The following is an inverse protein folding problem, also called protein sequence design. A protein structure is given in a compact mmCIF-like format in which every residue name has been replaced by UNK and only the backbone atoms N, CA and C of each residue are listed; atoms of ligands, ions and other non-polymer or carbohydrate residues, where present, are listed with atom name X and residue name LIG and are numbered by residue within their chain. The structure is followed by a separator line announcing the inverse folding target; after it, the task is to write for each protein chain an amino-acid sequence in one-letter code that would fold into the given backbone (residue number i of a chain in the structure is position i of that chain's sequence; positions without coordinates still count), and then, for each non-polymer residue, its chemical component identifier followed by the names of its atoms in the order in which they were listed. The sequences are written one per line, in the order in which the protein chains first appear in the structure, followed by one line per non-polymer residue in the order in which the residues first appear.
data_IF_682676421125
#
_entry.id   IF_682676421125
#
_cell.length_a   1.000
_cell.length_b   1.000
_cell.length_c   1.000
_cell.angle_alpha   90.00
_cell.angle_beta   90.00
_cell.angle_gamma   90.00
#
_symmetry.space_group_name_H-M   'P 1'
#
loop_
_entity.id
_entity.type
_entity.pdbx_description
1 polymer ?
#
# COMPACT_ATOMS: atom_id res chain seq x y z
N UNK A 1 -5.79 35.36 -0.98
CA UNK A 1 -4.37 34.73 -0.10
C UNK A 1 -3.28 34.10 -0.91
N UNK A 2 -2.15 34.28 -0.60
CA UNK A 2 -0.77 33.87 -1.45
C UNK A 2 -0.92 32.48 -1.68
N UNK A 3 -0.37 31.81 -2.54
CA UNK A 3 -0.20 30.58 -2.93
C UNK A 3 0.09 30.40 -1.79
N UNK A 4 1.42 30.30 -1.06
CA UNK A 4 2.41 29.92 0.27
C UNK A 4 0.70 29.30 1.19
N UNK A 5 0.17 30.14 1.82
CA UNK A 5 -0.91 30.40 2.64
C UNK A 5 -2.12 29.63 2.21
N UNK A 6 -2.10 29.46 0.89
CA UNK A 6 -3.10 28.31 0.30
C UNK A 6 -2.70 26.86 1.03
N UNK A 7 -1.47 26.48 0.43
CA UNK A 7 -0.68 25.75 0.96
C UNK A 7 -0.53 24.84 2.09
N UNK A 8 -0.51 26.11 3.27
CA UNK A 8 -0.90 25.60 4.84
C UNK A 8 -2.20 25.70 4.84
N UNK A 9 -3.53 26.05 4.00
CA UNK A 9 -4.45 25.63 3.99
C UNK A 9 -5.17 24.43 3.63
N UNK A 10 -4.36 23.70 2.93
CA UNK A 10 -4.67 22.20 2.02
C UNK A 10 -4.31 21.49 3.45
N UNK A 11 -2.44 21.19 3.99
CA UNK A 11 -1.81 21.06 5.12
C UNK A 11 -3.06 20.85 5.89
N UNK A 12 -3.41 21.72 6.71
CA UNK A 12 -4.61 21.60 7.58
C UNK A 12 -6.01 20.77 7.54
N UNK A 13 -6.29 20.31 6.12
CA UNK A 13 -7.16 19.46 5.68
C UNK A 13 -6.65 18.48 5.49
N UNK A 14 -5.21 18.02 5.35
CA UNK A 14 -4.98 16.57 5.38
C UNK A 14 -4.99 16.17 6.46
N UNK A 15 -5.38 15.03 7.04
CA UNK A 15 -5.13 14.09 8.50
C UNK A 15 -3.95 13.22 7.88
N UNK A 16 -3.74 13.16 9.50
CA UNK A 16 -2.92 12.05 9.07
C UNK A 16 -3.39 10.29 8.72
N UNK A 17 -3.05 10.11 7.78
CA UNK A 17 -3.18 8.72 6.83
C UNK A 17 -2.76 7.56 7.21
N UNK A 18 -3.17 6.79 7.99
CA UNK A 18 -2.57 5.34 8.58
C UNK A 18 -2.34 4.31 7.63
N UNK A 19 -1.46 3.80 7.25
CA UNK A 19 -1.46 3.02 6.23
C UNK A 19 -2.81 1.34 6.34
N UNK A 20 -3.13 1.24 5.52
CA UNK A 20 -4.11 0.18 5.46
C UNK A 20 -3.68 -0.97 4.63
N UNK A 21 -4.77 -2.20 4.82
CA UNK A 21 -4.57 -3.49 3.96
C UNK A 21 -5.66 -3.33 2.94
N UNK A 22 -5.19 -2.80 1.54
CA UNK A 22 -6.30 -2.56 0.43
C UNK A 22 -6.27 -3.82 0.06
N UNK A 23 -5.32 -4.50 -0.40
CA UNK A 23 -5.04 -5.82 -1.19
C UNK A 23 -4.67 -7.57 -0.27
N UNK A 24 -4.94 -8.44 -0.02
CA UNK A 24 -4.93 -9.15 -0.08
C UNK A 24 -3.40 -10.22 -0.57
N UNK A 25 -3.36 -9.94 -1.36
CA UNK A 25 -1.81 -10.01 -2.68
C UNK A 25 -0.71 -9.51 -2.08
N UNK A 26 -0.84 -8.70 -1.46
CA UNK A 26 0.23 -7.57 -0.82
C UNK A 26 0.60 -8.04 0.71
N UNK A 27 1.21 -8.55 1.60
CA UNK A 27 1.45 -8.69 3.38
C UNK A 27 1.92 -7.02 3.90
N UNK A 28 1.97 -6.18 3.32
CA UNK A 28 2.17 -4.82 3.99
C UNK A 28 1.29 -4.11 3.65
N UNK A 29 1.22 -3.38 4.84
CA UNK A 29 -0.29 -1.99 5.00
C UNK A 29 0.65 -0.84 3.56
N UNK A 30 0.01 -0.42 2.93
CA UNK A 30 0.16 0.72 2.24
C UNK A 30 -0.74 2.46 2.43
N UNK A 31 -0.19 2.99 1.55
CA UNK A 31 -1.47 4.20 1.25
C UNK A 31 -1.23 4.23 -0.08
N UNK A 32 -2.75 4.55 -0.62
CA UNK A 32 -2.78 4.54 -1.94
C UNK A 32 -2.76 6.43 -2.31
N UNK A 33 -2.75 6.61 -3.53
CA UNK A 33 -2.23 7.72 -4.17
C UNK A 33 -3.91 8.31 -4.08
N UNK A 34 -5.18 7.45 -4.24
CA UNK A 34 -6.42 8.11 -3.81
C UNK A 34 -6.80 8.42 -2.57
N UNK A 35 -5.72 7.69 -1.64
CA UNK A 35 -6.44 8.55 -0.06
C UNK A 35 -6.04 9.66 0.31
N UNK A 36 -4.60 10.26 -0.32
CA UNK A 36 -4.67 11.54 -0.30
C UNK A 36 -5.46 12.22 -1.49
N UNK A 37 -5.53 12.01 -2.99
CA UNK A 37 -7.00 13.01 -3.15
C UNK A 37 -7.91 12.90 -2.87
N UNK A 38 -8.73 12.08 -1.67
CA UNK A 38 -9.81 12.15 -1.19
C UNK A 38 -9.85 13.62 0.02
N UNK A 39 -8.35 13.92 0.33
CA UNK A 39 -8.25 15.02 0.96
C UNK A 39 -8.07 16.44 0.03
N UNK A 40 -7.02 15.89 -0.31
CA UNK A 40 -6.25 17.61 -1.30
C UNK A 40 -7.21 17.72 -2.50
N UNK A 41 -7.95 16.54 -2.93
CA UNK A 41 -9.14 17.73 -4.39
C UNK A 41 -9.82 18.71 -3.49
N UNK A 42 -10.92 18.28 -2.82
CA UNK A 42 -11.86 19.04 -1.77
C UNK A 42 -10.72 20.51 -1.40
N UNK A 43 -9.66 20.17 -0.82
CA UNK A 43 -8.94 21.02 0.07
C UNK A 43 -8.52 22.64 -1.26
N UNK A 44 -8.03 21.70 -2.15
CA UNK A 44 -7.56 22.75 -3.38
C UNK A 44 -8.83 23.29 -3.91
N UNK A 45 -9.75 22.97 -4.26
CA UNK A 45 -10.97 23.40 -4.89
C UNK A 45 -11.89 24.63 -4.12
N UNK A 46 -11.61 24.30 -2.92
CA UNK A 46 -12.07 25.14 -1.33
C UNK A 46 -11.38 26.49 -1.54
N UNK A 47 -10.15 26.53 -1.82
CA UNK A 47 -8.60 27.78 -1.99
C UNK A 47 -8.46 28.18 -3.15
N UNK A 48 -8.85 27.35 -4.19
CA UNK A 48 -8.40 27.89 -5.55
C UNK A 48 -7.23 27.79 -5.85
N UNK A 49 -6.79 26.56 -5.88
CA UNK A 49 -5.21 26.29 -6.47
C UNK A 49 -5.24 24.84 -7.42
N UNK A 50 -4.80 25.18 -8.48
CA UNK A 50 -4.70 24.37 -9.48
C UNK A 50 -3.49 23.34 -9.53
N UNK A 51 -4.01 22.08 -9.94
CA UNK A 51 -2.50 21.15 -9.96
C UNK A 51 -2.20 21.22 -11.52
N UNK A 52 -1.07 20.69 -11.95
CA UNK A 52 -0.86 20.33 -13.02
C UNK A 52 0.39 20.14 -13.45
N UNK A 53 0.56 18.93 -14.64
CA UNK A 53 1.49 18.30 -15.04
C UNK A 53 1.82 18.91 -16.32
N UNK A 54 3.05 19.80 -16.61
CA UNK A 54 2.92 21.24 -17.79
C UNK A 54 4.07 20.69 -18.53
N UNK A 55 5.42 19.45 -18.25
CA UNK A 55 6.04 19.32 -19.26
C UNK A 55 6.74 17.86 -18.67
N UNK A 56 6.97 16.96 -19.58
CA UNK A 56 7.58 15.40 -19.56
C UNK A 56 8.47 15.43 -20.22
N UNK A 57 9.74 15.22 -19.54
CA UNK A 57 11.05 15.05 -20.25
C UNK A 57 11.35 13.61 -19.79
N UNK A 58 11.60 13.11 -20.94
CA UNK A 58 12.81 11.82 -21.04
C UNK A 58 14.13 11.83 -20.28
N UNK A 59 14.67 11.16 -19.35
CA UNK A 59 16.26 10.80 -18.62
C UNK A 59 17.31 10.18 -19.51
N UNK A 60 16.79 9.81 -20.39
CA UNK A 60 17.44 8.79 -21.20
C UNK A 60 16.81 8.95 -22.86
N UNK A 61 18.16 9.05 -23.73
CA UNK A 61 17.93 9.08 -25.37
C UNK A 61 18.48 8.06 -26.19
N UNK A 62 17.75 7.70 -27.44
CA UNK A 62 18.30 6.56 -28.38
C UNK A 62 19.53 7.09 -29.51
N UNK A 63 20.40 6.24 -29.71
CA UNK A 63 21.85 6.60 -30.64
C UNK A 63 21.26 7.77 -31.41
N UNK A 64 20.60 8.15 -31.43
CA UNK A 64 19.63 9.19 -32.62
C UNK A 64 19.26 10.91 -31.85
N UNK A 65 19.21 10.44 -30.76
CA UNK A 65 19.17 11.72 -29.39
C UNK A 65 17.65 11.66 -29.25
N UNK A 66 16.60 11.18 -29.61
CA UNK A 66 15.26 10.72 -29.15
C UNK A 66 15.43 10.44 -28.12
N UNK A 67 13.76 11.13 -27.64
CA UNK A 67 13.23 10.75 -26.27
C UNK A 67 13.35 9.44 -25.91
N UNK A 68 13.40 8.22 -24.61
CA UNK A 68 13.20 7.16 -24.11
C UNK A 68 12.62 7.21 -23.26
N UNK A 69 11.48 7.06 -22.96
CA UNK A 69 10.67 6.95 -21.75
C UNK A 69 10.47 5.93 -21.00
N UNK A 70 10.66 4.48 -21.83
CA UNK A 70 10.25 3.47 -21.47
C UNK A 70 12.00 2.30 -22.11
N UNK A 71 12.33 1.45 -20.97
CA UNK A 71 13.30 0.75 -21.57
C UNK A 71 13.07 -0.88 -21.21
N UNK A 72 13.43 -1.51 -21.69
CA UNK A 72 13.28 -3.11 -21.11
C UNK A 72 14.32 -3.31 -20.50
N UNK A 73 14.67 -3.90 -19.03
CA UNK A 73 15.32 -4.66 -18.22
C UNK A 73 15.71 -5.57 -18.69
N UNK A 74 16.54 -6.58 -19.39
CA UNK A 74 16.97 -8.03 -19.31
C UNK A 74 17.90 -8.31 -18.40
N UNK A 75 17.21 -9.28 -17.71
CA UNK A 75 17.83 -10.45 -16.33
C UNK A 75 16.62 -10.00 -15.35
N UNK A 76 16.06 -8.90 -15.07
CA UNK A 76 15.01 -8.75 -14.34
C UNK A 76 13.55 -9.06 -14.93
N UNK A 77 13.28 -9.10 -16.16
CA UNK A 77 12.16 -9.13 -17.06
C UNK A 77 10.81 -8.04 -16.46
N UNK A 78 11.50 -6.88 -16.61
CA UNK A 78 10.61 -5.58 -16.06
C UNK A 78 10.71 -4.37 -17.21
N UNK A 79 9.77 -3.92 -17.61
CA UNK A 79 9.89 -2.77 -18.36
C UNK A 79 10.04 -1.52 -17.61
N UNK A 80 11.14 -0.72 -17.47
CA UNK A 80 11.39 0.57 -16.62
C UNK A 80 10.66 2.02 -17.68
N UNK A 81 10.09 2.84 -16.72
CA UNK A 81 9.69 4.01 -17.15
C UNK A 81 10.73 4.84 -16.80
N UNK A 82 10.86 6.01 -16.92
CA UNK A 82 11.92 7.05 -16.11
C UNK A 82 11.32 8.15 -16.90
N UNK A 83 11.19 9.53 -16.28
CA UNK A 83 11.34 11.38 -16.70
C UNK A 83 11.39 12.08 -15.97
N UNK A 84 11.34 13.17 -16.19
CA UNK A 84 11.58 14.31 -15.28
C UNK A 84 9.83 14.96 -15.96
N UNK A 85 9.38 15.30 -14.90
CA UNK A 85 8.23 16.47 -14.27
C UNK A 85 8.42 17.09 -14.12
N UNK A 86 8.01 18.21 -14.96
CA UNK A 86 7.69 19.52 -14.09
C UNK A 86 6.54 19.65 -13.82
N UNK A 87 6.09 19.60 -12.79
CA UNK A 87 4.74 20.27 -11.67
C UNK A 87 4.40 21.68 -12.21
N UNK A 88 3.31 21.86 -12.09
CA UNK A 88 2.89 23.53 -12.08
C UNK A 88 1.67 24.02 -10.49
N UNK A 89 1.58 24.35 -9.64
CA UNK A 89 0.46 24.61 -8.81
C UNK A 89 0.48 26.00 -9.06
N UNK A 90 -0.94 26.47 -9.33
CA UNK A 90 -1.62 28.02 -9.41
C UNK A 90 -1.76 28.41 -9.10
N UNK A 91 -2.23 29.84 -8.18
CA UNK A 91 -3.08 30.64 -7.55
C UNK A 91 -4.18 30.33 -8.42
N UNK A 92 -5.84 30.49 -8.72
CA UNK A 92 -6.74 30.84 -9.28
C UNK A 92 -7.07 32.09 -8.70
N UNK A 93 -6.46 32.88 -7.99
CA UNK A 93 -7.19 34.18 -8.14
C UNK A 93 -6.21 35.24 -8.86
N UNK A 94 -4.64 34.80 -8.70
CA UNK A 94 -3.98 35.48 -9.33
C UNK A 94 -2.90 34.53 -9.94
N UNK A 95 -3.16 34.26 -11.67
CA UNK A 95 -2.38 33.37 -11.95
C UNK A 95 -0.56 33.54 -12.57
N UNK A 96 0.13 34.73 -11.48
CA UNK A 96 1.27 34.80 -11.57
C UNK A 96 1.70 34.65 -10.64
N UNK A 97 1.13 34.11 -9.32
CA UNK A 97 1.30 33.35 -8.20
C UNK A 97 1.35 31.41 -8.54
N UNK A 98 2.20 31.62 -8.54
CA UNK A 98 2.72 29.99 -9.13
C UNK A 98 3.88 29.17 -9.03
N UNK A 99 4.12 28.46 -8.38
CA UNK A 99 5.09 27.81 -8.14
C UNK A 99 5.37 26.53 -8.95
N UNK A 100 6.50 26.24 -9.52
CA UNK A 100 6.83 25.14 -10.39
C UNK A 100 8.23 23.97 -9.81
N UNK A 101 7.82 22.95 -9.69
CA UNK A 101 8.56 21.89 -8.88
C UNK A 101 9.42 20.69 -10.34
N UNK A 102 10.38 20.61 -10.44
CA UNK A 102 10.90 19.36 -11.17
C UNK A 102 10.92 18.16 -10.35
N UNK A 103 10.48 17.09 -11.01
CA UNK A 103 10.33 15.90 -9.85
C UNK A 103 10.93 14.68 -10.81
N UNK A 104 11.74 13.92 -10.36
CA UNK A 104 11.93 12.63 -10.56
C UNK A 104 11.01 11.35 -11.08
N UNK A 105 10.36 11.11 -12.17
CA UNK A 105 9.35 10.06 -11.90
C UNK A 105 10.12 8.67 -12.28
N UNK A 106 10.18 7.92 -11.77
CA UNK A 106 10.80 6.26 -11.98
C UNK A 106 9.81 5.07 -11.54
N UNK A 107 9.47 4.20 -12.55
CA UNK A 107 8.51 3.01 -11.93
C UNK A 107 9.00 1.49 -12.88
N UNK A 108 8.67 0.60 -12.37
CA UNK A 108 8.73 -0.21 -13.05
C UNK A 108 7.38 -1.35 -13.55
N UNK A 109 6.85 -1.96 -14.22
CA UNK A 109 6.04 -2.87 -14.88
C UNK A 109 6.12 -4.13 -15.45
N UNK A 110 5.71 -5.16 -15.78
CA UNK A 110 5.59 -6.55 -16.67
C UNK A 110 5.28 -6.07 -17.77
N UNK A 111 4.57 -5.30 -17.77
CA UNK A 111 3.87 -4.64 -19.20
C UNK A 111 4.55 -3.37 -19.41
N UNK A 112 4.47 -2.88 -20.70
CA UNK A 112 5.38 -1.92 -20.65
C UNK A 112 4.46 -0.66 -21.12
N UNK A 113 3.04 -0.26 -21.20
CA UNK A 113 1.74 0.26 -21.44
C UNK A 113 1.44 0.52 -20.12
N UNK A 114 1.77 -0.29 -18.53
CA UNK A 114 1.73 0.17 -17.16
C UNK A 114 3.05 0.65 -16.74
N UNK A 115 3.96 0.81 -17.12
CA UNK A 115 5.17 1.02 -16.58
C UNK A 115 4.67 2.83 -16.05
N UNK A 116 4.40 3.57 -17.35
CA UNK A 116 4.15 4.66 -17.22
C UNK A 116 3.01 5.07 -15.93
N UNK A 117 2.07 4.39 -15.59
CA UNK A 117 1.28 4.48 -14.47
C UNK A 117 1.79 4.41 -13.24
N UNK A 118 2.75 3.24 -13.65
CA UNK A 118 3.37 2.74 -11.97
C UNK A 118 4.66 3.90 -11.29
N UNK A 119 4.71 4.40 -12.39
CA UNK A 119 5.91 5.78 -12.08
C UNK A 119 5.59 6.52 -11.81
N UNK A 120 4.32 7.53 -12.58
CA UNK A 120 3.61 8.56 -11.94
C UNK A 120 2.73 8.15 -10.73
N UNK A 121 2.52 7.29 -10.26
CA UNK A 121 1.18 6.60 -8.99
C UNK A 121 2.70 7.53 -7.59
N UNK A 122 3.62 6.51 -7.99
CA UNK A 122 4.56 6.25 -6.88
C UNK A 122 5.35 7.56 -6.61
N UNK A 123 5.70 8.47 -7.98
CA UNK A 123 6.07 9.37 -7.81
C UNK A 123 5.77 10.90 -7.17
N UNK A 124 4.23 11.11 -7.56
CA UNK A 124 3.29 11.77 -7.33
C UNK A 124 2.67 11.80 -5.47
N UNK A 125 2.91 10.60 -5.35
CA UNK A 125 2.43 9.74 -3.80
C UNK A 125 3.58 10.41 -2.64
N UNK A 126 4.57 10.22 -3.25
CA UNK A 126 5.94 11.02 -2.20
C UNK A 126 6.08 12.58 -2.50
N UNK A 127 5.85 12.86 -3.24
CA UNK A 127 5.70 13.95 -3.43
C UNK A 127 4.79 14.86 -3.03
N UNK A 128 3.67 14.30 -2.46
CA UNK A 128 2.40 14.63 -1.87
C UNK A 128 2.78 14.30 -0.26
N UNK A 129 3.11 13.54 0.10
CA UNK A 129 3.30 13.47 1.27
C UNK A 129 5.06 14.28 1.96
N UNK A 130 5.74 14.79 1.15
CA UNK A 130 6.25 15.43 1.59
C UNK A 130 5.77 17.10 1.14
N UNK A 131 5.38 17.48 0.08
CA UNK A 131 4.95 19.12 0.28
C UNK A 131 4.02 19.14 1.29
N UNK A 132 3.25 18.31 1.55
CA UNK A 132 2.05 18.92 3.02
C UNK A 132 2.36 17.95 3.90
N UNK A 133 3.63 17.28 4.53
CA UNK A 133 4.29 16.76 5.24
C UNK A 133 3.08 15.60 6.02
N UNK A 134 2.88 15.05 5.28
CA UNK A 134 1.16 14.02 5.45
C UNK A 134 1.97 13.30 6.65
N UNK A 135 1.51 13.14 7.40
CA UNK A 135 1.92 12.14 9.05
C UNK A 135 1.42 10.87 7.99
N UNK A 136 2.08 9.59 8.05
CA UNK A 136 1.45 8.48 7.65
C UNK A 136 1.29 7.17 8.47
N UNK A 137 1.91 7.96 9.88
CA UNK A 137 1.11 6.74 11.14
C UNK A 137 2.80 5.79 11.01
N UNK A 138 3.22 4.65 12.20
CA UNK A 138 4.13 3.68 12.37
C UNK A 138 5.01 4.43 13.52
N UNK A 139 5.62 3.81 14.13
CA UNK A 139 6.79 3.96 15.24
C UNK A 139 7.95 4.43 14.75
N UNK A 140 9.00 5.17 15.42
CA UNK A 140 9.88 6.23 14.89
C UNK A 140 11.00 4.82 14.77
N UNK A 141 11.47 4.73 13.73
CA UNK A 141 12.48 3.78 13.53
C UNK A 141 13.50 3.76 14.90
N UNK A 142 13.58 4.44 15.40
CA UNK A 142 14.75 4.95 16.52
C UNK A 142 13.57 4.62 18.35
N UNK A 143 12.23 4.60 17.82
CA UNK A 143 11.97 3.50 18.90
C UNK A 143 11.61 2.05 19.00
N UNK A 144 12.58 1.53 18.23
CA UNK A 144 12.86 -0.02 18.18
C UNK A 144 14.12 -0.35 19.50
N UNK A 145 12.91 -0.28 20.61
CA UNK A 145 13.54 -0.71 21.64
C UNK A 145 14.92 -1.32 21.52
N UNK A 146 16.04 -1.19 22.49
CA UNK A 146 17.43 -1.34 22.13
C UNK A 146 17.42 -2.58 23.46
N UNK A 147 17.25 -3.79 22.91
CA UNK A 147 17.90 -5.09 23.50
C UNK A 147 16.99 -6.16 23.59
N UNK A 148 16.97 -7.38 22.71
CA UNK A 148 16.72 -8.38 23.14
C UNK A 148 17.29 -9.47 22.06
N UNK A 149 18.63 -9.36 23.13
CA UNK A 149 20.21 -9.94 22.90
C UNK A 149 20.37 -10.36 24.18
N UNK A 150 19.79 -11.85 24.53
CA UNK A 150 20.19 -12.41 25.46
C UNK A 150 19.21 -13.55 25.91
N UNK A 151 19.83 -14.76 25.60
CA UNK A 151 20.53 -15.58 26.12
C UNK A 151 19.92 -16.35 27.56
N UNK A 152 19.49 -16.88 27.80
CA UNK A 152 19.15 -17.53 29.31
C UNK A 152 20.31 -17.97 29.98
N UNK A 153 21.26 -17.83 30.32
CA UNK A 153 20.98 -18.76 31.86
C UNK A 153 21.45 -17.95 33.35
N UNK A 154 20.84 -18.41 34.19
CA UNK A 154 21.34 -18.73 35.37
C UNK A 154 22.62 -17.70 36.39
N UNK A 155 21.61 -17.36 37.17
CA UNK A 155 21.88 -17.34 38.83
C UNK A 155 23.25 -17.10 39.81
N UNK A 156 23.29 -16.40 40.28
CA UNK A 156 24.44 -15.89 41.65
C UNK A 156 24.62 -14.53 42.44
N UNK A 157 23.61 -14.90 42.79
CA UNK A 157 23.61 -14.16 44.48
C UNK A 157 25.39 -13.67 44.74
N UNK A 158 25.23 -12.10 45.27
CA UNK A 158 25.92 -11.80 46.18
C UNK A 158 25.72 -10.38 46.73
N UNK A 159 25.25 -9.37 47.77
CA UNK A 159 24.73 -8.38 48.41
C UNK A 159 26.41 -7.35 49.02
N UNK A 160 26.69 -6.77 48.46
CA UNK A 160 27.15 -5.25 49.70
C UNK A 160 26.19 -4.18 48.73
N UNK A 161 26.42 -3.67 50.22
CA UNK A 161 25.53 -1.77 50.54
C UNK A 161 27.14 -0.65 49.64
N UNK A 162 26.52 -0.03 49.09
CA UNK A 162 26.34 1.81 49.60
C UNK A 162 25.85 2.53 48.10
N UNK A 163 24.35 3.21 49.26
CA UNK A 163 23.80 4.39 48.58
C UNK A 163 24.55 5.66 49.26
N UNK A 164 24.50 6.89 48.85
CA UNK A 164 23.02 7.52 47.75
C UNK A 164 23.47 8.31 46.80
N UNK A 165 22.60 8.89 45.33
CA UNK A 165 23.05 10.02 44.72
C UNK A 165 21.88 10.49 43.78
N UNK A 166 20.10 10.25 45.03
CA UNK A 166 19.39 11.31 44.21
C UNK A 166 18.95 11.35 42.39
N UNK A 167 17.94 10.85 42.19
CA UNK A 167 16.93 11.69 41.40
C UNK A 167 15.28 10.54 41.32
N UNK A 168 13.98 11.44 41.79
CA UNK A 168 13.12 10.53 41.49
C UNK A 168 12.32 10.39 40.47
N UNK A 169 12.09 9.11 40.07
CA UNK A 169 11.36 8.42 39.57
C UNK A 169 10.03 8.62 39.12
N UNK A 170 9.43 9.61 38.30
CA UNK A 170 7.79 9.34 38.21
C UNK A 170 7.27 8.16 37.67
N UNK A 171 6.48 7.64 38.58
CA UNK A 171 6.04 6.34 37.49
C UNK A 171 5.02 6.67 36.73
N UNK A 172 5.28 6.05 35.73
CA UNK A 172 4.29 6.67 34.41
C UNK A 172 3.43 5.54 34.46
N UNK A 173 1.92 5.49 34.76
CA UNK A 173 0.90 4.24 34.50
C UNK A 173 1.15 3.68 33.69
N UNK A 174 0.37 2.15 34.08
CA UNK A 174 0.88 1.42 32.56
C UNK A 174 -0.57 1.77 31.80
N UNK A 175 -0.16 1.17 30.00
CA UNK A 175 -0.69 1.96 28.92
C UNK A 175 -2.22 0.99 28.84
N UNK A 176 -3.22 2.06 28.87
CA UNK A 176 -4.51 1.55 28.72
C UNK A 176 -4.78 0.79 27.21
N UNK A 177 -5.48 -0.51 26.95
CA UNK A 177 -5.81 -0.71 26.04
C UNK A 177 -6.89 -0.25 25.21
N UNK A 178 -7.93 1.03 25.44
CA UNK A 178 -8.37 2.00 24.15
C UNK A 178 -8.48 2.95 24.41
N UNK A 179 -8.32 3.27 23.72
CA UNK A 179 -8.12 5.02 22.58
C UNK A 179 -9.55 5.08 22.46
N UNK A 180 -10.79 5.53 23.33
CA UNK A 180 -12.07 6.05 23.10
C UNK A 180 -11.72 7.68 23.15
N UNK A 181 -12.43 8.59 22.23
CA UNK A 181 -12.27 10.00 22.42
C UNK A 181 -12.95 10.50 23.68
N UNK A 182 -12.51 11.27 24.05
CA UNK A 182 -12.78 11.81 25.51
C UNK A 182 -14.55 12.59 25.66
N UNK A 183 -14.85 12.17 24.60
CA UNK A 183 -16.52 12.99 24.44
C UNK A 183 -17.92 11.66 24.93
N UNK A 184 -17.13 10.26 24.24
CA UNK A 184 -17.86 8.91 24.76
C UNK A 184 -18.63 9.21 23.65
N UNK A 185 -18.81 9.63 22.41
CA UNK A 185 -19.34 9.35 21.11
C UNK A 185 -18.39 9.18 20.00
N UNK A 186 -18.60 8.40 18.91
CA UNK A 186 -17.74 7.90 18.08
C UNK A 186 -18.28 9.44 16.84
N UNK A 187 -16.46 10.07 16.36
CA UNK A 187 -16.86 10.93 15.35
C UNK A 187 -18.29 10.36 14.03
N UNK A 188 -19.24 10.50 13.86
CA UNK A 188 -20.01 10.53 13.01
C UNK A 188 -19.17 11.26 11.68
N UNK A 189 -18.76 10.45 10.73
CA UNK A 189 -18.84 10.13 9.65
C UNK A 189 -19.42 11.25 8.71
N UNK A 190 -19.22 12.79 8.02
CA UNK A 190 -19.60 13.40 7.11
C UNK A 190 -20.77 13.00 6.64
N UNK A 191 -21.72 12.88 6.04
CA UNK A 191 -22.84 12.84 5.39
C UNK A 191 -22.17 11.84 3.61
N UNK A 192 -21.69 13.13 2.99
CA UNK A 192 -20.77 12.83 2.16
C UNK A 192 -19.88 11.84 2.24
N UNK A 193 -19.25 10.97 3.24
CA UNK A 193 -18.74 10.43 3.18
C UNK A 193 -19.26 8.76 3.66
N UNK A 194 -20.18 8.65 4.19
CA UNK A 194 -21.33 7.74 4.56
C UNK A 194 -21.80 7.56 2.92
N UNK A 195 -22.64 8.49 2.08
CA UNK A 195 -22.54 7.94 1.00
C UNK A 195 -21.54 8.01 -0.10
N UNK A 196 -20.41 8.55 -0.25
CA UNK A 196 -19.38 7.46 -0.83
C UNK A 196 -19.49 5.77 -0.40
N UNK A 197 -19.30 5.87 0.69
CA UNK A 197 -19.19 4.10 0.91
C UNK A 197 -20.49 3.31 0.76
N UNK A 198 -21.44 4.18 0.82
CA UNK A 198 -22.73 3.46 0.00
C UNK A 198 -22.68 3.16 -1.55
N UNK A 199 -22.14 4.12 -1.98
CA UNK A 199 -21.54 3.94 -3.68
C UNK A 199 -20.58 3.17 -4.04
N UNK A 200 -19.56 3.08 -3.40
CA UNK A 200 -18.76 1.84 -3.41
C UNK A 200 -19.13 0.24 -3.40
N UNK A 201 -20.43 0.59 -2.06
CA UNK A 201 -21.00 -1.07 -1.81
C UNK A 201 -21.52 -0.81 -3.07
N UNK A 202 -22.50 -0.46 -3.69
CA UNK A 202 -23.81 -0.87 -5.02
C UNK A 202 -22.54 -0.91 -6.19
N UNK A 203 -21.72 -0.20 -6.58
CA UNK A 203 -20.37 -0.80 -7.64
C UNK A 203 -19.79 -2.01 -7.52
N UNK A 204 -19.91 -2.57 -6.38
CA UNK A 204 -19.35 -4.22 -6.51
C UNK A 204 -20.31 -4.79 -7.70
N UNK A 205 -19.67 -5.67 -8.26
CA UNK A 205 -20.36 -6.29 -9.33
C UNK A 205 -21.30 -7.29 -8.47
N UNK A 206 -22.70 -7.04 -8.77
CA UNK A 206 -23.91 -8.01 -8.47
C UNK A 206 -23.41 -9.53 -8.14
N UNK A 207 -23.32 -10.24 -7.01
CA UNK A 207 -22.89 -11.27 -7.00
C UNK A 207 -24.30 -12.14 -7.24
N UNK A 208 -24.35 -12.91 -8.07
CA UNK A 208 -25.24 -13.80 -8.91
C UNK A 208 -24.16 -14.53 -8.63
N UNK A 209 -23.92 -14.81 -7.52
CA UNK A 209 -23.44 -15.98 -6.69
C UNK A 209 -24.27 -17.36 -6.55
N UNK A 210 -23.88 -18.60 -7.62
CA UNK A 210 -24.69 -19.85 -7.22
C UNK A 210 -24.40 -20.33 -6.21
N UNK A 211 -25.33 -21.11 -5.29
CA UNK A 211 -25.07 -21.70 -3.96
C UNK A 211 -24.53 -23.17 -4.03
N UNK A 212 -23.74 -23.57 -3.38
CA UNK A 212 -22.43 -24.45 -3.51
C UNK A 212 -22.74 -25.33 -4.15
N UNK A 213 -21.73 -25.83 -5.57
CA UNK A 213 -22.25 -26.73 -6.21
C UNK A 213 -20.20 -27.53 -6.12
N UNK A 214 -20.07 -28.30 -5.33
CA UNK A 214 -19.14 -28.70 -5.50
C UNK A 214 -18.10 -29.16 -6.56
N UNK A 215 -16.66 -28.69 -7.01
CA UNK A 215 -16.21 -29.58 -7.66
C UNK A 215 -15.76 -30.69 -7.71
N UNK A 216 -16.10 -31.36 -9.32
CA UNK A 216 -15.49 -32.73 -9.29
C UNK A 216 -13.81 -32.77 -9.66
N UNK A 217 -13.39 -33.93 -9.05
CA UNK A 217 -11.81 -33.96 -9.48
C UNK A 217 -11.56 -33.67 -10.31
N UNK A 218 -12.30 -33.89 -11.79
CA UNK A 218 -11.66 -33.52 -12.92
C UNK A 218 -11.76 -31.80 -13.27
N UNK A 219 -12.62 -31.34 -12.67
CA UNK A 219 -13.24 -29.94 -13.10
C UNK A 219 -11.46 -29.09 -11.82
N UNK A 220 -11.91 -29.57 -10.97
CA UNK A 220 -10.64 -29.35 -9.99
C UNK A 220 -9.34 -29.12 -10.55
N UNK A 221 -8.52 -30.42 -11.51
CA UNK A 221 -7.44 -30.45 -12.18
C UNK A 221 -7.27 -29.24 -13.24
N UNK A 222 -8.17 -28.85 -13.79
CA UNK A 222 -8.94 -27.87 -14.87
C UNK A 222 -8.46 -26.48 -14.35
N UNK A 223 -8.75 -26.30 -13.39
CA UNK A 223 -8.77 -24.69 -12.62
C UNK A 223 -7.34 -24.31 -12.71
N UNK A 224 -7.19 -22.87 -13.19
CA UNK A 224 -5.98 -22.14 -13.52
C UNK A 224 -5.62 -21.53 -12.29
N UNK A 225 -4.37 -21.58 -11.19
CA UNK A 225 -3.66 -20.75 -11.03
C UNK A 225 -3.28 -19.21 -11.41
N UNK A 226 -4.05 -18.41 -11.25
CA UNK A 226 -3.73 -17.03 -11.57
C UNK A 226 -2.83 -16.17 -10.73
N UNK A 227 -2.33 -16.67 -9.39
CA UNK A 227 -1.43 -16.03 -8.78
C UNK A 227 -0.32 -16.56 -8.62
N UNK A 228 0.88 -15.80 -7.33
CA UNK A 228 2.02 -16.53 -7.60
C UNK A 228 2.69 -16.18 -8.17
N UNK A 229 4.45 -16.10 -8.23
CA UNK A 229 5.54 -16.47 -9.14
C UNK A 229 5.34 -17.95 -9.55
N UNK A 230 5.78 -18.75 -9.27
CA UNK A 230 5.72 -20.48 -9.30
C UNK A 230 4.90 -21.23 -10.06
N UNK A 231 3.79 -20.77 -9.72
CA UNK A 231 2.27 -21.55 -9.95
C UNK A 231 1.20 -21.30 -11.20
N UNK A 232 1.56 -19.57 -11.72
CA UNK A 232 1.07 -18.93 -12.15
C UNK A 232 0.83 -18.78 -13.68
N UNK A 233 -0.18 -19.27 -14.54
CA UNK A 233 -0.73 -20.09 -15.47
C UNK A 233 -1.06 -21.50 -15.78
N UNK A 234 0.03 -22.09 -14.57
CA UNK A 234 -0.59 -23.60 -14.52
C UNK A 234 -2.22 -24.04 -13.92
N UNK A 235 -2.34 -25.01 -14.55
CA UNK A 235 -3.36 -26.22 -13.50
C UNK A 235 -3.19 -26.54 -12.22
N UNK A 236 -3.96 -26.99 -11.66
CA UNK A 236 -4.20 -27.56 -10.46
C UNK A 236 -2.91 -29.04 -10.37
N UNK A 237 -4.07 -29.20 -11.63
CA UNK A 237 -3.87 -30.84 -12.27
C UNK A 237 -2.51 -30.85 -12.39
N UNK A 238 -1.64 -29.96 -13.27
CA UNK A 238 -0.21 -30.08 -13.29
C UNK A 238 0.79 -29.78 -11.69
N UNK A 239 0.30 -29.01 -11.05
CA UNK A 239 0.68 -28.77 -9.93
C UNK A 239 0.68 -29.81 -8.79
N UNK A 240 -0.52 -30.77 -8.61
CA UNK A 240 -0.64 -32.09 -8.12
C UNK A 240 0.50 -32.77 -8.68
N UNK A 241 0.86 -33.23 -10.19
CA UNK A 241 2.11 -33.73 -10.62
C UNK A 241 3.39 -33.66 -10.18
N UNK A 242 3.57 -32.47 -9.71
CA UNK A 242 5.29 -31.70 -8.61
C UNK A 242 5.33 -32.56 -7.36
N UNK A 243 4.91 -34.08 -6.69
CA UNK A 243 5.15 -34.67 -5.86
C UNK A 243 5.10 -33.29 -4.83
N UNK A 244 5.86 -34.07 -4.06
CA UNK A 244 5.86 -33.86 -2.69
C UNK A 244 5.88 -31.50 -2.43
N UNK A 245 6.26 -31.38 -3.65
CA UNK A 245 5.97 -29.55 -3.74
C UNK A 245 4.95 -29.24 -3.95
N UNK A 246 4.15 -30.04 -5.31
CA UNK A 246 3.28 -29.74 -5.59
C UNK A 246 2.02 -29.88 -4.38
N UNK A 247 2.20 -31.07 -3.65
CA UNK A 247 0.88 -31.48 -2.27
C UNK A 247 1.33 -30.13 -1.45
N UNK A 248 2.55 -29.51 -1.29
CA UNK A 248 2.62 -28.38 -0.49
C UNK A 248 2.37 -27.01 -0.91
N UNK A 249 2.57 -26.94 -2.25
CA UNK A 249 1.57 -25.49 -2.96
C UNK A 249 -0.18 -25.66 -2.97
N UNK A 250 0.01 -27.13 -2.94
CA UNK A 250 -2.00 -27.31 -2.51
C UNK A 250 -2.38 -26.75 -1.51
N UNK A 251 -1.60 -27.48 -0.57
CA UNK A 251 -1.72 -27.19 1.02
C UNK A 251 -2.10 -25.84 1.29
N UNK A 252 -0.88 -25.09 0.56
CA UNK A 252 -1.08 -23.66 1.37
C UNK A 252 -2.52 -23.32 -0.30
N UNK A 253 -2.92 -22.99 -1.14
CA UNK A 253 -3.85 -23.07 -1.46
C UNK A 253 -5.51 -23.29 -0.87
N UNK A 254 -5.40 -24.44 -0.27
CA UNK A 254 -6.49 -24.91 0.18
C UNK A 254 -6.75 -24.38 1.93
N UNK A 255 -5.54 -24.11 2.76
CA UNK A 255 -5.63 -23.78 4.20
C UNK A 255 -5.16 -22.28 4.33
N UNK A 256 -4.04 -21.99 3.27
CA UNK A 256 -3.36 -20.26 3.73
C UNK A 256 -3.39 -19.32 3.33
N UNK A 257 -4.49 -20.18 1.67
CA UNK A 257 -4.57 -18.73 0.97
C UNK A 257 -6.13 -18.29 1.17
N UNK A 258 -5.96 -17.06 1.27
CA UNK A 258 -6.87 -16.00 1.89
C UNK A 258 -7.40 -15.27 0.36
N UNK A 259 -6.48 -15.13 -0.28
CA UNK A 259 -7.53 -14.54 -1.69
C UNK A 259 -8.74 -14.72 -2.14
N UNK A 260 -9.31 -13.44 -3.00
CA UNK A 260 -10.41 -13.47 -3.28
C UNK A 260 -11.08 -14.58 -4.16
N UNK A 261 -9.98 -15.65 -4.63
CA UNK A 261 -10.12 -17.03 -5.69
C UNK A 261 -10.57 -18.26 -4.99
N UNK A 262 -11.67 -18.14 -4.68
CA UNK A 262 -12.41 -18.99 -3.67
C UNK A 262 -12.81 -20.42 -4.56
N UNK A 263 -12.55 -20.23 -6.13
CA UNK A 263 -12.13 -21.32 -6.67
C UNK A 263 -11.01 -22.32 -6.75
N UNK A 264 -9.90 -21.34 -6.63
CA UNK A 264 -9.19 -22.36 -6.48
C UNK A 264 -8.19 -23.22 -4.45
N UNK A 265 -8.83 -22.32 -4.05
CA UNK A 265 -9.45 -22.88 -2.49
C UNK A 265 -10.11 -24.16 -2.98
N UNK A 266 -11.22 -23.82 -3.02
CA UNK A 266 -12.27 -24.62 -3.17
C UNK A 266 -11.71 -26.34 -3.95
N UNK A 267 -10.85 -25.98 -5.46
CA UNK A 267 -10.53 -27.01 -6.17
C UNK A 267 -9.26 -27.39 -5.21
N UNK A 268 -8.22 -26.84 -4.62
CA UNK A 268 -7.64 -27.38 -4.22
C UNK A 268 -7.83 -28.32 -2.93
N UNK A 269 -9.00 -28.08 -2.51
CA UNK A 269 -9.40 -28.98 -0.91
C UNK A 269 -9.41 -30.39 -1.62
N UNK A 270 -10.43 -30.22 -2.85
CA UNK A 270 -11.41 -31.37 -3.61
C UNK A 270 -9.51 -32.15 -3.87
N UNK A 271 -8.51 -31.74 -4.66
CA UNK A 271 -7.39 -32.83 -5.01
C UNK A 271 -6.49 -33.45 -4.09
N UNK A 272 -6.73 -32.62 -2.91
CA UNK A 272 -6.11 -33.04 -1.68
C UNK A 272 -7.09 -34.24 -0.82
N UNK A 273 -7.98 -33.88 -0.62
CA UNK A 273 -9.00 -35.06 -0.22
C UNK A 273 -8.56 -36.70 -1.24
N UNK A 274 -8.97 -36.17 -3.00
CA UNK A 274 -8.57 -37.14 -3.63
C UNK A 274 -7.25 -37.62 -3.45
N UNK A 275 -6.41 -37.59 -2.93
CA UNK A 275 -4.90 -37.67 -2.64
C UNK A 275 -4.86 -38.86 -1.75
N UNK A 276 -5.95 -38.37 -0.75
CA UNK A 276 -5.48 -38.95 0.24
C UNK A 276 -5.81 -40.40 0.32
#
# INVERSE_FOLDING_TARGET
MTLQEKFVGIRKAIPALVKRRYNENVDYDFLKIDDIYRFLTPAMNELGVNFDIVEETATNTDENGNQVFVRYISGVNYWLYEEDLTLRWTNVEDPQDFEKVKIHAIGTNDMPDKAKGSALTYTLKYYFFNKFTIDQGGDDPDMQAAGDDEQNEADGNHAAESEPSVAPETQAPAPSHNIKPESGVPVQLPEHAKKAQQEEKQTAPSSNAPEPGGFTVDEAKKVVCNFGVANRGRTLGEIALDGAKGIGDLEFFAYKYKGPNDNVRQAARVLLQAAS
#
